data_IF_999727194977
#
_entry.id   IF_999727194977
#
_cell.length_a   1.000
_cell.length_b   1.000
_cell.length_c   1.000
_cell.angle_alpha   90.00
_cell.angle_beta   90.00
_cell.angle_gamma   90.00
#
_symmetry.space_group_name_H-M   'P 1'
#
loop_
_entity.id
_entity.type
_entity.pdbx_description
1 polymer ?
#
# COMPACT_ATOMS: atom_id res chain seq x y z
N UNK A 1 -2.22 -0.71 2.40
CA UNK A 1 -1.75 -0.24 4.13
C UNK A 1 -2.50 0.64 4.94
N UNK A 2 -3.20 0.13 5.69
CA UNK A 2 -4.02 1.49 6.39
C UNK A 2 -3.61 2.50 6.74
N UNK A 3 -2.49 2.68 7.36
CA UNK A 3 -1.84 4.47 7.88
C UNK A 3 -1.94 4.77 6.59
N UNK A 4 -1.24 4.61 5.16
CA UNK A 4 -1.61 5.60 4.00
C UNK A 4 -2.56 5.87 3.38
N UNK A 5 -3.06 4.47 3.19
CA UNK A 5 -4.85 4.62 2.97
C UNK A 5 -5.23 6.26 3.73
N UNK A 6 -5.21 6.20 5.12
CA UNK A 6 -5.79 6.99 5.88
C UNK A 6 -5.63 8.20 6.05
N UNK A 7 -4.17 8.57 5.77
CA UNK A 7 -4.17 9.88 5.59
C UNK A 7 -4.43 10.25 3.83
N UNK A 8 -4.54 9.55 3.24
CA UNK A 8 -4.85 9.94 1.73
C UNK A 8 -6.47 10.24 1.88
N UNK A 9 -6.74 9.28 2.70
CA UNK A 9 -8.91 9.74 3.11
C UNK A 9 -8.31 11.30 3.62
N UNK A 10 -8.16 11.37 5.10
CA UNK A 10 -8.33 12.13 5.73
C UNK A 10 -7.78 14.19 5.25
N UNK A 11 -6.86 13.68 3.82
CA UNK A 11 -6.80 14.74 2.90
C UNK A 11 -8.02 15.15 2.20
N UNK A 12 -8.68 14.45 1.97
CA UNK A 12 -9.55 13.98 0.66
C UNK A 12 -10.82 15.11 1.55
N UNK A 13 -11.11 13.85 2.88
CA UNK A 13 -12.65 14.57 3.44
C UNK A 13 -11.84 15.70 4.27
N UNK A 14 -10.92 16.56 3.89
CA UNK A 14 -10.86 17.67 4.62
C UNK A 14 -10.79 18.86 3.57
N UNK A 15 -10.76 18.18 2.08
CA UNK A 15 -10.48 19.46 0.69
C UNK A 15 -9.19 19.76 0.56
N UNK A 16 -8.27 19.29 1.45
CA UNK A 16 -6.91 19.91 0.73
C UNK A 16 -6.02 20.04 -0.19
N UNK A 17 -6.60 19.27 -0.84
CA UNK A 17 -6.26 18.39 -2.47
C UNK A 17 -7.05 19.91 -3.21
N UNK A 18 -8.02 20.77 -3.13
CA UNK A 18 -9.07 22.01 -3.71
C UNK A 18 -8.48 23.10 -2.90
N UNK A 19 -8.18 23.92 -4.80
CA UNK A 19 -7.04 25.54 -4.16
C UNK A 19 -8.32 26.18 -3.51
N UNK A 20 -9.73 26.37 -3.26
CA UNK A 20 -11.25 26.47 -2.04
C UNK A 20 -10.61 26.35 -0.98
N UNK A 21 -9.63 25.51 -0.33
CA UNK A 21 -9.59 24.89 0.70
C UNK A 21 -9.44 26.11 1.79
N UNK A 22 -10.61 26.09 2.86
CA UNK A 22 -10.05 27.08 4.05
C UNK A 22 -10.83 26.17 5.39
N UNK A 23 -9.46 26.17 6.43
CA UNK A 23 -9.74 25.35 7.76
C UNK A 23 -11.12 25.64 8.36
N UNK A 24 -11.55 26.27 8.36
CA UNK A 24 -13.17 26.48 9.11
C UNK A 24 -14.19 26.26 8.33
N UNK A 25 -14.00 25.77 6.83
CA UNK A 25 -14.99 25.75 6.26
C UNK A 25 -14.98 24.01 5.79
N UNK A 26 -16.04 23.19 5.77
CA UNK A 26 -16.55 21.91 5.21
C UNK A 26 -16.05 21.69 3.71
N UNK A 27 -15.08 22.04 2.97
CA UNK A 27 -15.01 22.02 1.45
C UNK A 27 -14.17 20.36 0.88
N UNK A 28 -14.21 19.61 2.08
CA UNK A 28 -14.12 17.91 1.73
C UNK A 28 -14.95 17.14 0.92
N UNK A 29 -14.69 16.20 0.15
CA UNK A 29 -15.94 15.26 -0.61
C UNK A 29 -15.98 13.95 0.12
N UNK A 30 -16.95 13.82 -0.71
CA UNK A 30 -17.76 12.53 -0.12
C UNK A 30 -16.93 11.54 -0.46
N UNK A 31 -16.13 10.24 0.36
CA UNK A 31 -15.11 8.97 -0.22
C UNK A 31 -16.17 7.88 0.06
N UNK A 32 -15.77 6.93 -0.69
CA UNK A 32 -16.57 5.90 -0.32
C UNK A 32 -15.58 5.00 -0.67
N UNK A 33 -14.98 3.64 0.39
CA UNK A 33 -14.18 2.84 0.41
C UNK A 33 -15.22 1.35 0.15
N UNK A 34 -14.42 1.36 -0.53
CA UNK A 34 -15.48 -0.56 -0.72
C UNK A 34 -13.95 -1.72 -0.17
N UNK A 35 -14.03 -2.48 0.08
CA UNK A 35 -13.30 -3.86 0.44
C UNK A 35 -12.67 -3.57 1.17
N UNK A 36 -13.01 -2.93 2.35
CA UNK A 36 -12.45 -2.59 3.81
C UNK A 36 -12.13 -3.89 4.30
N UNK A 37 -12.72 -5.13 4.26
CA UNK A 37 -12.31 -5.97 5.28
C UNK A 37 -10.67 -6.95 4.89
N UNK A 38 -10.45 -6.68 3.28
CA UNK A 38 -9.07 -6.86 2.60
C UNK A 38 -8.23 -6.08 3.02
N UNK A 39 -8.01 -5.02 4.09
CA UNK A 39 -7.12 -4.16 4.94
C UNK A 39 -5.92 -4.85 5.01
N UNK A 40 -4.59 -4.17 4.77
CA UNK A 40 -3.28 -4.56 5.24
C UNK A 40 -2.72 -3.91 6.56
N UNK A 41 -2.59 -4.40 7.51
CA UNK A 41 -1.53 -3.87 8.18
C UNK A 41 -0.09 -4.52 8.05
N UNK A 42 1.07 -3.43 8.18
CA UNK A 42 2.57 -3.99 7.90
C UNK A 42 2.91 -4.08 9.36
N UNK A 43 4.22 -5.30 8.88
CA UNK A 43 4.76 -5.83 10.53
C UNK A 43 3.39 -7.10 11.19
N UNK A 44 3.99 -7.02 12.43
CA UNK A 44 3.16 -7.86 13.45
C UNK A 44 2.00 -7.19 13.92
N UNK A 45 1.63 -5.56 13.42
CA UNK A 45 0.79 -4.86 13.75
C UNK A 45 -0.83 -5.56 14.09
N UNK A 46 -1.17 -6.37 13.66
CA UNK A 46 -2.40 -7.48 13.76
C UNK A 46 -2.34 -7.87 15.23
N UNK A 47 -1.31 -8.59 15.61
CA UNK A 47 -1.23 -8.77 17.01
C UNK A 47 -1.00 -8.66 18.11
N UNK A 48 -0.49 -7.09 18.13
CA UNK A 48 0.08 -6.39 19.12
C UNK A 48 -0.35 -4.80 18.80
N UNK A 49 -1.61 -4.10 17.89
CA UNK A 49 -2.38 -3.38 18.46
C UNK A 49 -3.40 -4.16 19.02
N UNK A 50 -3.42 -2.97 20.12
CA UNK A 50 -4.99 -3.24 20.97
C UNK A 50 -5.50 -1.60 21.07
N UNK A 51 -7.31 -1.82 20.78
CA UNK A 51 -7.92 -0.76 20.56
C UNK A 51 -8.84 -1.03 22.44
N UNK A 52 -8.44 0.24 22.59
CA UNK A 52 -8.91 0.43 24.14
C UNK A 52 -10.09 1.64 24.48
N UNK A 53 -11.25 1.49 24.57
CA UNK A 53 -12.41 2.55 25.44
C UNK A 53 -12.41 2.05 27.22
N UNK A 54 -12.70 3.18 27.34
CA UNK A 54 -13.37 3.24 29.23
C UNK A 54 -14.76 3.17 28.99
N UNK A 55 -15.39 2.37 29.83
CA UNK A 55 -16.93 2.87 30.39
C UNK A 55 -17.22 3.79 30.96
N UNK A 56 -16.43 4.29 31.90
CA UNK A 56 -16.26 5.53 32.75
C UNK A 56 -16.50 4.65 34.23
N UNK A 57 -16.48 3.84 34.60
CA UNK A 57 -16.63 2.89 35.91
C UNK A 57 -15.40 2.40 36.51
N UNK A 58 -14.98 2.59 37.63
CA UNK A 58 -13.94 2.19 38.08
C UNK A 58 -13.62 0.46 37.56
N UNK A 59 -12.38 0.13 36.92
CA UNK A 59 -12.20 -0.97 36.43
C UNK A 59 -12.84 -0.69 34.80
N UNK A 60 -13.39 0.05 34.83
CA UNK A 60 -13.80 -0.17 33.21
C UNK A 60 -13.01 -0.52 31.77
N UNK A 61 -11.77 -0.40 32.03
CA UNK A 61 -11.13 -0.42 30.79
C UNK A 61 -10.87 -1.81 30.24
N UNK A 62 -11.97 -1.46 28.56
CA UNK A 62 -11.60 -2.84 27.92
C UNK A 62 -10.91 -2.97 26.73
N UNK A 63 -10.17 -3.52 26.72
CA UNK A 63 -9.29 -4.35 25.40
C UNK A 63 -9.87 -4.98 24.53
N UNK A 64 -9.33 -5.07 22.92
CA UNK A 64 -9.55 -5.53 21.89
C UNK A 64 -8.05 -5.73 21.17
N UNK A 65 -8.15 -7.10 20.75
CA UNK A 65 -6.38 -6.87 19.70
C UNK A 65 -7.46 -6.47 18.78
N UNK A 66 -6.69 -6.20 17.87
CA UNK A 66 -6.71 -5.69 16.39
C UNK A 66 -7.54 -7.29 15.55
N UNK A 67 -6.87 -7.89 15.49
CA UNK A 67 -7.57 -9.73 15.18
C UNK A 67 -9.37 -9.55 15.28
N UNK A 68 -9.49 -9.32 16.52
CA UNK A 68 -10.58 -10.05 17.05
C UNK A 68 -11.80 -8.88 16.51
N UNK A 69 -11.18 -7.66 16.16
CA UNK A 69 -11.47 -6.17 15.84
C UNK A 69 -11.94 -6.28 14.42
N UNK A 70 -11.17 -6.67 13.56
CA UNK A 70 -11.49 -7.43 12.36
C UNK A 70 -12.64 -8.00 11.96
N UNK A 71 -12.54 -9.13 13.16
CA UNK A 71 -13.93 -10.49 12.81
C UNK A 71 -15.23 -9.40 12.85
N UNK A 72 -15.15 -8.64 13.96
CA UNK A 72 -16.50 -8.32 13.92
C UNK A 72 -17.06 -7.22 13.48
N UNK A 73 -15.69 -6.07 13.09
CA UNK A 73 -16.55 -5.20 12.83
C UNK A 73 -15.21 -4.36 12.20
N UNK A 74 -14.86 -5.07 10.20
CA UNK A 74 -13.67 -4.61 10.05
C UNK A 74 -13.54 -3.09 9.27
N UNK A 75 -14.69 -2.88 8.98
CA UNK A 75 -15.13 -1.32 8.55
C UNK A 75 -14.60 -0.24 9.67
N UNK A 76 -14.64 -0.57 10.80
CA UNK A 76 -14.02 0.37 12.20
C UNK A 76 -12.65 0.60 12.43
N UNK A 77 -11.75 -0.59 12.33
CA UNK A 77 -10.54 -0.19 12.15
C UNK A 77 -10.02 0.88 10.99
N UNK A 78 -10.74 0.75 10.17
CA UNK A 78 -10.49 2.16 8.82
C UNK A 78 -10.88 3.46 9.35
N UNK A 79 -12.36 3.43 10.05
CA UNK A 79 -13.08 4.70 10.64
C UNK A 79 -12.09 5.24 11.58
N UNK A 80 -11.29 3.92 12.39
CA UNK A 80 -10.72 5.06 13.80
C UNK A 80 -9.38 5.57 13.39
N UNK A 81 -8.57 4.27 11.81
CA UNK A 81 -7.70 5.02 11.73
C UNK A 81 -7.81 6.56 11.33
N UNK A 82 -8.43 6.72 10.30
CA UNK A 82 -8.99 8.43 9.44
C UNK A 82 -9.84 9.09 10.98
N UNK A 83 -10.42 8.62 11.30
CA UNK A 83 -10.69 9.54 12.68
C UNK A 83 -9.52 10.22 13.32
N UNK A 84 -8.56 9.28 13.88
CA UNK A 84 -7.72 9.68 14.20
C UNK A 84 -6.45 10.87 13.34
N UNK A 85 -6.60 10.59 12.18
CA UNK A 85 -5.41 11.55 11.53
C UNK A 85 -6.13 12.99 10.82
N UNK A 86 -7.71 13.20 11.25
CA UNK A 86 -8.87 14.33 11.16
C UNK A 86 -7.93 15.63 12.55
N UNK A 87 -8.03 16.61 11.89
CA UNK A 87 -7.79 17.74 13.54
C UNK A 87 -9.36 17.31 14.18
N UNK A 88 -8.95 17.33 15.73
CA UNK A 88 -9.52 16.82 16.77
C UNK A 88 -10.26 18.68 17.14
N UNK A 89 -11.22 18.79 16.40
CA UNK A 89 -12.46 19.75 16.44
C UNK A 89 -14.01 19.51 16.40
N UNK A 90 -14.77 20.49 16.43
CA UNK A 90 -15.95 20.30 16.17
C UNK A 90 -16.45 19.85 14.64
N UNK A 91 -15.84 20.42 13.99
CA UNK A 91 -15.78 20.19 12.64
C UNK A 91 -15.61 18.29 11.79
N UNK A 92 -14.64 17.64 12.93
CA UNK A 92 -14.36 16.82 12.93
C UNK A 92 -15.41 15.32 12.38
N UNK A 93 -16.45 16.06 13.56
CA UNK A 93 -17.75 14.56 13.48
C UNK A 93 -18.38 15.00 11.55
N UNK A 94 -18.89 16.30 11.14
CA UNK A 94 -19.38 16.55 9.94
C UNK A 94 -18.50 16.01 8.94
N UNK A 95 -17.08 15.71 8.88
CA UNK A 95 -15.98 15.14 8.09
C UNK A 95 -16.20 14.00 8.40
N UNK A 96 -16.01 13.22 9.04
CA UNK A 96 -16.79 11.96 9.56
C UNK A 96 -17.91 11.46 8.46
N UNK A 97 -19.32 12.16 8.94
CA UNK A 97 -20.35 11.31 8.01
C UNK A 97 -19.94 11.50 6.65
N UNK A 98 -19.21 12.28 6.03
CA UNK A 98 -18.85 12.43 4.36
C UNK A 98 -18.11 11.18 4.07
N UNK A 99 -17.30 10.14 4.97
CA UNK A 99 -16.64 8.83 5.22
C UNK A 99 -17.51 7.91 4.92
N UNK A 100 -17.99 7.11 3.87
CA UNK A 100 -18.39 5.75 4.00
C UNK A 100 -17.26 4.86 3.80
N UNK A 101 -17.54 3.55 4.77
CA UNK A 101 -16.91 2.88 4.26
C UNK A 101 -17.80 1.34 4.24
N UNK A 102 -17.72 0.36 3.18
CA UNK A 102 -18.09 -0.87 3.17
C UNK A 102 -17.26 -2.29 3.54
N UNK A 103 -17.13 -3.15 4.44
CA UNK A 103 -16.68 -4.15 4.02
C UNK A 103 -15.94 -5.12 2.69
N UNK A 104 -17.75 -4.94 1.73
CA UNK A 104 -17.36 -5.63 0.52
C UNK A 104 -17.47 -4.68 -0.54
N UNK A 105 -17.48 -5.31 -1.75
CA UNK A 105 -17.72 -4.07 -2.79
C UNK A 105 -18.62 -3.87 -2.78
N UNK A 106 -19.72 -4.02 -2.60
CA UNK A 106 -20.86 -3.69 -2.90
C UNK A 106 -21.42 -2.36 -1.77
N UNK A 107 -22.29 -1.62 -2.97
CA UNK A 107 -22.56 0.05 -1.64
C UNK A 107 -23.72 0.26 -2.79
N UNK A 108 -24.62 0.73 -1.59
CA UNK A 108 -25.79 2.00 -2.23
C UNK A 108 -26.04 3.35 -3.63
N UNK A 109 -24.52 3.36 -3.46
CA UNK A 109 -24.49 4.65 -4.44
C UNK A 109 -24.17 4.45 -5.43
N UNK A 110 -24.55 3.14 -6.43
CA UNK A 110 -24.42 3.15 -7.89
C UNK A 110 -25.17 3.60 -8.44
N UNK A 111 -25.87 4.89 -8.26
CA UNK A 111 -26.76 5.40 -8.94
C UNK A 111 -26.00 6.92 -8.96
N UNK A 112 -24.92 7.28 -8.77
CA UNK A 112 -24.47 8.44 -8.55
C UNK A 112 -23.41 8.51 -9.66
N UNK A 113 -22.72 9.62 -9.94
CA UNK A 113 -21.24 10.05 -10.61
C UNK A 113 -20.14 9.69 -9.65
N UNK A 114 -19.79 8.57 -9.62
CA UNK A 114 -18.75 7.72 -8.68
C UNK A 114 -17.71 8.13 -9.51
N UNK A 115 -16.48 8.93 -8.98
CA UNK A 115 -14.70 9.55 -9.79
C UNK A 115 -14.00 8.41 -9.11
N UNK A 116 -13.27 7.14 -9.48
CA UNK A 116 -12.58 6.31 -8.81
C UNK A 116 -11.04 7.42 -8.71
N UNK A 117 -10.79 7.27 -7.38
CA UNK A 117 -9.60 7.85 -7.04
C UNK A 117 -8.22 7.19 -7.03
N UNK A 118 -7.46 7.56 -7.63
CA UNK A 118 -6.32 7.50 -7.91
C UNK A 118 -5.38 7.68 -6.80
N UNK A 119 -4.54 6.56 -5.80
CA UNK A 119 -3.60 7.39 -4.91
C UNK A 119 -2.50 7.74 -5.68
N UNK A 120 -2.38 8.64 -5.22
CA UNK A 120 -0.73 9.35 -5.26
C UNK A 120 0.19 8.57 -5.14
N UNK A 121 0.74 8.45 -6.35
CA UNK A 121 1.99 7.26 -6.46
C UNK A 121 3.22 8.11 -5.39
N UNK A 122 3.62 7.07 -4.69
CA UNK A 122 4.62 7.42 -3.45
C UNK A 122 5.72 6.33 -4.60
N UNK A 123 7.22 7.47 -4.70
CA UNK A 123 8.38 6.56 -4.78
C UNK A 123 8.73 6.18 -3.55
N UNK A 124 8.68 4.68 -4.21
CA UNK A 124 9.65 3.69 -2.98
C UNK A 124 10.89 3.92 -3.35
N UNK A 125 11.77 4.72 -2.12
CA UNK A 125 13.06 4.59 -1.93
C UNK A 125 13.78 3.23 -2.05
N UNK A 126 14.16 2.46 -3.29
CA UNK A 126 14.22 1.08 -3.17
C UNK A 126 15.74 1.39 -1.82
N UNK A 127 15.48 0.81 -0.82
CA UNK A 127 17.15 0.23 0.06
C UNK A 127 17.68 -0.30 -1.17
N UNK A 128 18.74 0.65 -1.14
CA UNK A 128 20.19 0.00 -2.09
C UNK A 128 20.10 0.65 -3.73
N UNK A 129 19.07 1.61 -3.97
CA UNK A 129 19.68 2.66 -5.04
C UNK A 129 20.60 3.68 -4.42
N UNK A 130 21.88 3.12 -3.80
CA UNK A 130 22.95 4.36 -4.04
C UNK A 130 23.56 4.22 -5.18
N UNK A 131 23.98 5.65 -5.05
CA UNK A 131 24.87 5.96 -6.68
C UNK A 131 25.75 4.95 -7.13
N UNK A 132 25.82 4.56 -8.26
CA UNK A 132 27.07 3.67 -8.33
C UNK A 132 28.01 4.10 -8.02
N UNK A 133 29.01 3.39 -6.98
CA UNK A 133 30.63 3.90 -7.13
C UNK A 133 30.81 4.18 -8.43
N UNK A 134 31.68 5.66 -8.51
CA UNK A 134 32.08 5.97 -9.49
C UNK A 134 33.38 5.07 -10.12
N UNK A 135 33.74 5.21 -11.22
CA UNK A 135 35.09 3.99 -11.54
C UNK A 135 36.46 4.84 -10.82
N UNK A 136 37.18 3.52 -10.15
CA UNK A 136 38.29 3.73 -9.36
C UNK A 136 38.30 4.17 -7.74
N UNK A 137 36.73 3.90 -7.09
CA UNK A 137 36.76 3.93 -5.34
C UNK A 137 36.10 3.03 -5.19
N UNK A 138 36.63 2.52 -4.12
CA UNK A 138 36.19 1.45 -2.98
C UNK A 138 35.65 1.00 -2.50
N UNK A 139 34.54 0.67 -2.04
CA UNK A 139 33.61 0.50 -1.02
C UNK A 139 34.45 0.14 0.32
N UNK A 140 34.12 1.00 1.23
CA UNK A 140 34.76 0.99 2.99
C UNK A 140 34.07 -0.51 3.44
N UNK A 141 33.01 -1.21 2.42
CA UNK A 141 32.54 -2.60 3.14
C UNK A 141 32.39 -2.80 1.63
N UNK A 142 33.20 -3.43 1.21
CA UNK A 142 32.61 -4.69 -0.25
C UNK A 142 31.74 -5.54 0.08
N UNK A 143 31.67 -6.41 0.43
CA UNK A 143 30.58 -7.31 0.71
C UNK A 143 29.17 -6.89 0.82
N UNK A 144 29.15 -5.82 1.55
CA UNK A 144 27.81 -4.96 2.24
C UNK A 144 27.22 -4.69 0.88
N UNK A 145 28.56 -3.49 -0.01
CA UNK A 145 28.10 -2.83 -1.30
C UNK A 145 27.84 -4.06 -2.30
N UNK A 146 28.36 -5.33 -2.69
CA UNK A 146 28.33 -6.13 -3.32
C UNK A 146 26.57 -6.56 -3.03
N UNK A 147 26.30 -6.92 -1.66
CA UNK A 147 24.64 -7.52 -1.59
C UNK A 147 23.55 -6.55 -1.95
N UNK A 148 24.03 -5.28 -1.68
CA UNK A 148 23.33 -4.27 -2.10
C UNK A 148 22.96 -3.70 -3.80
N UNK A 149 23.99 -3.81 -4.26
CA UNK A 149 24.31 -4.14 -5.75
C UNK A 149 23.43 -5.61 -6.68
N UNK A 150 23.61 -6.24 -5.84
CA UNK A 150 22.74 -7.71 -6.60
C UNK A 150 21.09 -7.78 -5.68
N UNK A 151 21.14 -6.96 -5.00
CA UNK A 151 19.50 -6.79 -4.55
C UNK A 151 18.32 -5.65 -5.09
N UNK A 152 19.91 -4.92 -5.83
CA UNK A 152 18.84 -3.74 -6.73
C UNK A 152 18.30 -4.30 -7.94
N UNK A 153 17.52 -3.87 -8.34
CA UNK A 153 16.80 -4.50 -9.65
C UNK A 153 17.69 -3.92 -11.06
N UNK A 154 18.61 -2.74 -10.63
CA UNK A 154 19.41 -2.44 -11.91
C UNK A 154 21.17 -3.05 -11.94
N UNK A 155 21.14 -3.73 -10.48
CA UNK A 155 22.59 -4.43 -10.45
C UNK A 155 22.21 -5.87 -10.89
N UNK A 156 21.47 -6.57 -10.75
CA UNK A 156 20.52 -7.80 -11.81
C UNK A 156 20.65 -7.88 -13.08
N UNK A 157 20.89 -6.72 -13.08
CA UNK A 157 20.95 -6.30 -14.88
C UNK A 157 22.21 -5.84 -15.49
N UNK A 158 22.73 -5.77 -14.46
CA UNK A 158 24.43 -5.29 -14.84
C UNK A 158 25.14 -6.41 -15.02
N UNK A 159 25.23 -7.56 -14.34
CA UNK A 159 26.07 -8.41 -14.01
C UNK A 159 25.46 -10.21 -14.45
N UNK A 160 24.41 -10.34 -15.14
CA UNK A 160 24.30 -10.99 -15.66
C UNK A 160 25.37 -11.57 -16.83
N UNK A 161 26.15 -12.72 -16.50
CA UNK A 161 27.31 -12.92 -17.67
C UNK A 161 25.92 -13.12 -18.98
N UNK A 162 26.67 -13.20 -19.94
CA UNK A 162 26.05 -13.27 -21.34
C UNK A 162 25.97 -14.99 -21.98
N UNK A 163 25.07 -15.46 -20.55
CA UNK A 163 24.69 -16.78 -20.97
C UNK A 163 23.53 -17.05 -22.18
N UNK A 164 23.62 -17.52 -23.02
CA UNK A 164 22.73 -17.44 -24.13
C UNK A 164 21.77 -18.46 -23.17
N UNK A 165 20.39 -18.36 -23.35
CA UNK A 165 19.63 -19.80 -22.67
C UNK A 165 19.37 -21.01 -22.88
N UNK A 166 20.21 -20.87 -24.63
CA UNK A 166 20.44 -22.48 -25.15
C UNK A 166 21.82 -22.95 -24.49
N UNK A 167 22.45 -22.35 -23.59
CA UNK A 167 23.53 -23.23 -22.95
C UNK A 167 23.31 -23.62 -21.56
N UNK A 168 21.94 -23.62 -21.01
CA UNK A 168 21.45 -24.34 -19.94
C UNK A 168 20.69 -25.53 -20.15
N UNK A 169 20.48 -25.48 -21.81
CA UNK A 169 19.44 -26.76 -22.28
C UNK A 169 20.21 -28.19 -22.55
N UNK A 170 19.48 -28.87 -21.94
CA UNK A 170 20.46 -30.30 -22.35
C UNK A 170 19.49 -30.55 -23.91
N UNK A 171 20.75 -31.18 -24.81
CA UNK A 171 20.68 -31.37 -26.24
C UNK A 171 19.23 -31.94 -27.06
N UNK A 172 18.37 -32.55 -26.01
CA UNK A 172 17.04 -32.97 -26.50
C UNK A 172 15.55 -31.95 -26.24
N UNK A 173 16.64 -30.92 -25.14
CA UNK A 173 15.74 -29.02 -25.18
C UNK A 173 15.99 -28.92 -26.07
N UNK A 174 16.85 -28.20 -26.37
CA UNK A 174 17.40 -27.54 -27.71
C UNK A 174 16.43 -28.10 -28.92
N UNK A 175 16.71 -29.22 -29.44
CA UNK A 175 16.19 -29.65 -30.49
C UNK A 175 14.62 -29.92 -30.89
N UNK A 176 13.80 -29.95 -29.47
CA UNK A 176 12.71 -29.67 -29.42
C UNK A 176 12.06 -28.73 -29.79
N UNK A 177 12.88 -27.09 -28.69
CA UNK A 177 12.27 -25.68 -28.85
C UNK A 177 12.90 -25.30 -30.28
N UNK A 178 14.13 -25.44 -31.19
CA UNK A 178 14.24 -25.32 -32.37
C UNK A 178 13.27 -25.76 -33.73
N UNK A 179 12.71 -27.16 -33.20
CA UNK A 179 11.39 -28.06 -33.89
C UNK A 179 9.98 -27.19 -33.36
N UNK A 180 10.11 -26.22 -32.68
CA UNK A 180 9.05 -25.81 -32.41
C UNK A 180 8.59 -24.17 -33.16
N UNK A 181 9.82 -23.82 -33.37
CA UNK A 181 10.35 -22.50 -33.86
C UNK A 181 9.84 -22.76 -35.89
N UNK A 182 10.59 -23.28 -36.26
CA UNK A 182 10.37 -24.26 -37.32
C UNK A 182 9.30 -24.16 -38.09
N UNK A 183 8.08 -24.74 -37.29
CA UNK A 183 6.73 -25.26 -36.89
C UNK A 183 5.86 -23.83 -36.92
N UNK A 184 6.70 -23.13 -36.41
CA UNK A 184 6.05 -21.54 -36.55
C UNK A 184 6.07 -20.63 -37.91
N UNK A 185 7.26 -20.99 -38.28
CA UNK A 185 7.45 -20.18 -39.15
C UNK A 185 6.73 -20.52 -40.72
N UNK A 186 6.45 -21.88 -40.98
CA UNK A 186 5.41 -22.25 -42.23
C UNK A 186 4.02 -21.93 -41.84
N UNK A 187 3.79 -21.37 -40.86
CA UNK A 187 2.24 -20.99 -40.60
C UNK A 187 2.05 -20.23 -41.02
#
# INVERSE_FOLDING_TARGET
IVGRLASQLAGLLQGKDKPIYSPKTNCGDVVIVVNAAHVHFSHDTWNTKLYRWHTGLPGGLKERAAVDQWDREPTKILRDAVKGMLPKNKTQVYRMEKLKVFPESEHPFAGFDLVPYIPKAHTVHLPGVGWPLPAGMAAANPEKYAYRVRASPAGAAAHAPDLDFRDLMTDEERAYWEGQQARQQQS
#
